data_IF_229764509532
#
_entry.id   IF_229764509532
#
_cell.length_a   1.000
_cell.length_b   1.000
_cell.length_c   1.000
_cell.angle_alpha   90.00
_cell.angle_beta   90.00
_cell.angle_gamma   90.00
#
_symmetry.space_group_name_H-M   'P 1'
#
loop_
_entity.id
_entity.type
_entity.pdbx_description
1 polymer ?
#
# COMPACT_ATOMS: atom_id res chain seq x y z
N UNK A 1 25.08 -37.58 51.10
CA UNK A 1 26.76 -37.27 51.81
C UNK A 1 27.01 -36.08 51.01
N UNK A 2 26.68 -34.91 51.71
CA UNK A 2 27.14 -33.27 50.94
C UNK A 2 28.44 -33.30 50.93
N UNK A 3 29.01 -32.57 50.79
CA UNK A 3 30.30 -31.42 50.70
C UNK A 3 30.38 -30.51 50.02
N UNK A 4 30.23 -29.63 50.67
CA UNK A 4 30.35 -27.83 50.34
C UNK A 4 32.17 -27.16 50.81
N UNK A 5 32.29 -26.09 50.14
CA UNK A 5 33.27 -26.07 50.63
C UNK A 5 34.04 -25.14 49.19
N UNK A 6 34.73 -24.20 49.23
CA UNK A 6 34.96 -23.06 50.08
C UNK A 6 35.74 -21.97 48.87
N UNK A 7 35.22 -20.55 49.02
CA UNK A 7 35.71 -19.39 48.56
C UNK A 7 37.52 -19.42 49.06
N UNK A 8 38.72 -18.97 48.20
CA UNK A 8 39.33 -17.81 49.01
C UNK A 8 40.53 -16.89 47.78
N UNK A 9 40.23 -15.66 48.09
CA UNK A 9 40.33 -14.18 47.50
C UNK A 9 41.67 -13.83 47.55
N UNK A 10 42.56 -13.34 46.34
CA UNK A 10 43.33 -12.72 46.61
C UNK A 10 44.11 -12.03 45.02
N UNK A 11 44.20 -11.15 44.38
CA UNK A 11 44.04 -8.97 44.30
C UNK A 11 45.49 -9.51 44.36
N UNK A 12 46.17 -8.56 43.36
CA UNK A 12 47.33 -7.72 43.01
C UNK A 12 47.15 -7.18 41.93
N UNK A 13 46.96 -6.71 40.87
CA UNK A 13 46.95 -5.01 41.39
C UNK A 13 48.32 -4.35 40.40
N UNK A 14 48.06 -2.62 39.60
CA UNK A 14 49.02 -2.40 39.14
C UNK A 14 49.45 -3.25 37.40
N UNK A 15 49.35 -2.11 36.28
CA UNK A 15 48.66 -0.72 36.22
C UNK A 15 48.91 -0.47 34.99
N UNK A 16 47.93 0.85 34.68
CA UNK A 16 47.67 1.72 33.74
C UNK A 16 48.88 2.14 32.38
N UNK A 17 48.03 2.53 31.00
CA UNK A 17 47.63 3.87 31.10
C UNK A 17 46.91 3.72 29.71
N UNK A 18 45.96 4.87 29.57
CA UNK A 18 45.69 5.28 28.18
C UNK A 18 44.74 5.83 28.61
N UNK A 19 44.19 6.95 28.83
CA UNK A 19 43.45 8.29 28.78
C UNK A 19 41.89 8.14 28.87
N UNK A 20 40.95 8.23 29.96
CA UNK A 20 39.60 8.48 29.92
C UNK A 20 39.66 10.14 29.70
N UNK A 21 38.85 9.92 28.38
CA UNK A 21 37.71 11.95 28.56
C UNK A 21 36.91 11.11 28.79
N UNK A 22 35.77 11.82 29.65
CA UNK A 22 34.65 12.52 29.24
C UNK A 22 33.65 11.27 29.02
N UNK A 23 33.40 10.31 30.25
CA UNK A 23 31.84 9.66 30.20
C UNK A 23 30.82 10.52 31.14
N UNK A 24 30.30 11.68 30.08
CA UNK A 24 29.47 12.74 30.10
C UNK A 24 28.21 11.65 29.80
N UNK A 25 26.90 10.99 30.32
CA UNK A 25 26.09 10.40 30.90
C UNK A 25 25.20 11.57 29.84
N UNK A 26 24.48 11.27 28.91
CA UNK A 26 23.35 12.46 28.06
C UNK A 26 22.59 12.41 29.22
N UNK A 27 22.68 13.62 30.13
CA UNK A 27 22.21 14.19 31.32
C UNK A 27 20.27 14.20 30.15
N UNK A 28 19.34 13.93 30.81
CA UNK A 28 18.15 14.06 30.77
C UNK A 28 17.73 15.42 30.34
N UNK A 29 17.75 15.22 28.33
CA UNK A 29 17.53 17.00 28.15
C UNK A 29 15.68 16.47 28.66
N UNK A 30 15.76 17.35 29.95
CA UNK A 30 14.46 17.72 30.64
C UNK A 30 13.62 18.67 29.46
N UNK A 31 13.39 18.26 28.85
CA UNK A 31 12.23 18.98 27.83
C UNK A 31 12.05 20.68 28.42
N UNK A 32 12.46 21.93 27.95
CA UNK A 32 12.16 23.14 28.18
C UNK A 32 11.66 23.16 26.31
N UNK A 33 10.55 21.92 25.62
CA UNK A 33 9.38 22.48 25.35
C UNK A 33 8.12 23.35 26.14
N UNK A 34 8.42 24.71 26.27
CA UNK A 34 7.73 25.87 26.67
C UNK A 34 6.41 24.94 26.40
N UNK A 35 5.47 24.09 26.38
CA UNK A 35 4.06 23.55 26.60
C UNK A 35 3.76 25.23 27.03
N UNK A 36 2.93 26.31 26.26
CA UNK A 36 1.81 27.19 26.49
C UNK A 36 0.74 25.98 27.05
N UNK A 37 0.84 25.72 27.76
CA UNK A 37 -0.44 25.21 28.75
C UNK A 37 -1.53 26.46 28.45
N UNK A 38 -2.54 26.28 28.33
CA UNK A 38 -4.00 27.16 28.86
C UNK A 38 -3.75 26.71 30.33
N UNK A 39 -3.14 28.61 31.15
CA UNK A 39 -3.46 28.80 32.43
C UNK A 39 -4.73 28.61 33.04
N UNK A 40 -4.45 27.89 33.89
CA UNK A 40 -5.80 27.72 34.40
C UNK A 40 -6.91 28.58 35.43
N UNK A 41 -6.44 29.75 34.78
CA UNK A 41 -7.35 31.26 35.20
C UNK A 41 -8.15 32.12 34.14
N UNK A 42 -9.08 31.49 33.24
CA UNK A 42 -10.09 32.48 33.11
C UNK A 42 -11.14 31.94 32.81
N UNK A 43 -11.44 30.78 33.38
CA UNK A 43 -12.90 30.75 34.36
C UNK A 43 -13.40 32.01 34.41
N UNK A 44 -13.63 32.91 33.65
CA UNK A 44 -14.59 33.71 33.38
C UNK A 44 -16.30 33.40 32.73
N UNK A 45 -16.51 32.43 33.53
CA UNK A 45 -18.15 32.09 32.90
C UNK A 45 -18.27 33.86 33.02
N UNK A 46 -18.26 34.30 31.71
CA UNK A 46 -19.67 35.16 32.13
C UNK A 46 -20.79 34.87 31.38
N UNK A 47 -21.15 33.60 32.75
CA UNK A 47 -22.63 33.76 32.77
C UNK A 47 -22.83 35.18 32.86
N UNK A 48 -23.53 35.54 31.85
CA UNK A 48 -24.40 36.56 32.11
C UNK A 48 -25.92 36.07 32.88
N UNK A 49 -25.61 36.97 34.49
CA UNK A 49 -26.50 36.49 35.13
C UNK A 49 -27.78 37.44 34.71
N UNK A 50 -28.61 36.71 33.95
CA UNK A 50 -30.04 37.01 33.87
C UNK A 50 -29.89 37.38 35.57
N UNK A 51 -30.23 38.67 35.62
CA UNK A 51 -30.79 39.22 37.19
C UNK A 51 -31.97 38.67 37.10
N UNK A 52 -32.62 37.68 37.39
CA UNK A 52 -33.58 37.78 37.69
C UNK A 52 -34.58 38.79 38.60
N UNK A 53 -35.21 39.49 37.28
CA UNK A 53 -35.73 40.45 38.49
C UNK A 53 -36.49 39.87 39.85
N UNK A 54 -36.27 39.53 40.47
CA UNK A 54 -36.76 39.23 41.83
C UNK A 54 -37.62 41.06 42.22
N UNK A 55 -39.07 40.40 42.23
CA UNK A 55 -39.91 41.75 42.82
C UNK A 55 -38.78 42.49 43.88
N UNK A 56 -38.53 43.23 43.80
CA UNK A 56 -38.55 44.24 44.85
C UNK A 56 -40.03 45.00 44.61
N UNK A 57 -40.53 44.06 45.94
CA UNK A 57 -41.33 45.14 46.84
C UNK A 57 -40.41 46.43 47.35
N UNK A 58 -40.52 47.42 46.06
CA UNK A 58 -40.31 48.61 46.63
C UNK A 58 -41.54 49.39 46.77
N UNK A 59 -41.80 49.36 47.90
CA UNK A 59 -42.72 50.67 48.82
C UNK A 59 -42.54 51.88 47.21
N UNK A 60 -43.56 51.99 46.91
CA UNK A 60 -43.85 53.70 46.37
C UNK A 60 -44.16 54.41 47.17
N UNK A 61 -43.16 54.71 47.79
CA UNK A 61 -43.37 56.17 48.24
C UNK A 61 -44.49 57.24 47.22
N UNK A 62 -45.62 57.39 48.10
CA UNK A 62 -46.82 58.18 47.66
C UNK A 62 -45.75 59.59 47.11
N UNK A 63 -45.26 60.02 46.19
CA UNK A 63 -45.20 61.31 45.56
C UNK A 63 -46.12 61.69 45.62
N UNK A 64 -46.35 63.21 46.37
CA UNK A 64 -47.34 64.15 46.73
C UNK A 64 -48.05 64.91 44.96
N UNK A 65 -49.26 64.54 44.71
CA UNK A 65 -49.68 65.20 43.72
C UNK A 65 -49.30 66.33 43.17
N UNK A 66 -48.54 67.23 42.69
CA UNK A 66 -48.01 68.01 41.99
C UNK A 66 -49.56 68.62 41.39
N UNK A 67 -49.70 69.77 42.20
CA UNK A 67 -51.44 70.26 41.15
C UNK A 67 -50.96 70.97 39.97
N UNK A 68 -51.24 70.49 39.25
CA UNK A 68 -51.23 71.03 37.37
C UNK A 68 -51.44 72.77 38.00
N UNK A 69 -50.34 73.64 37.42
CA UNK A 69 -50.05 74.93 36.93
C UNK A 69 -51.03 74.56 35.36
N UNK A 70 -51.92 75.11 35.43
CA UNK A 70 -53.00 74.89 34.29
C UNK A 70 -52.30 76.09 33.24
N UNK A 71 -51.24 76.40 32.96
CA UNK A 71 -50.32 76.73 31.35
C UNK A 71 -49.10 75.33 30.62
N UNK A 72 -49.49 74.24 31.15
CA UNK A 72 -49.18 73.56 29.95
C UNK A 72 -49.71 73.78 28.30
N UNK A 73 -49.08 74.99 27.77
CA UNK A 73 -49.14 74.79 26.22
C UNK A 73 -50.07 73.95 25.61
N UNK A 74 -50.97 73.52 24.57
CA UNK A 74 -51.03 72.32 24.27
C UNK A 74 -49.89 72.15 22.69
N UNK A 75 -49.25 73.14 22.46
CA UNK A 75 -48.64 73.18 21.53
C UNK A 75 -47.43 72.33 21.89
N UNK A 76 -47.08 72.83 23.46
CA UNK A 76 -45.72 71.90 24.34
C UNK A 76 -46.09 70.71 24.40
N UNK A 77 -47.35 70.13 24.63
CA UNK A 77 -47.50 68.91 24.75
C UNK A 77 -47.20 67.86 23.51
N UNK A 78 -48.21 68.37 22.22
CA UNK A 78 -47.87 67.92 20.88
C UNK A 78 -46.41 68.17 20.56
N UNK A 79 -45.66 69.20 20.73
CA UNK A 79 -44.13 69.00 20.34
C UNK A 79 -43.52 67.41 21.13
N UNK A 80 -43.59 67.29 22.11
CA UNK A 80 -42.74 66.42 23.06
C UNK A 80 -43.82 65.34 22.67
N UNK A 81 -44.70 64.84 22.56
CA UNK A 81 -45.54 63.53 21.82
C UNK A 81 -44.83 63.14 20.39
N UNK A 82 -44.61 64.57 19.39
CA UNK A 82 -43.77 63.69 18.50
C UNK A 82 -42.60 63.63 18.11
N UNK A 83 -42.07 64.30 19.59
CA UNK A 83 -40.17 63.80 19.65
C UNK A 83 -40.06 62.72 20.40
N UNK A 84 -41.03 62.30 21.18
CA UNK A 84 -41.30 61.13 21.70
C UNK A 84 -41.95 60.24 20.13
N UNK A 85 -42.21 59.97 19.28
CA UNK A 85 -42.63 59.17 18.41
C UNK A 85 -41.58 58.91 17.36
N UNK A 86 -40.75 59.84 17.20
CA UNK A 86 -39.22 60.17 16.52
C UNK A 86 -38.19 59.15 17.38
N UNK A 87 -38.29 59.61 18.77
CA UNK A 87 -37.25 58.96 19.68
C UNK A 87 -37.84 57.03 19.31
N UNK A 88 -39.00 56.64 19.71
CA UNK A 88 -39.40 55.30 19.31
C UNK A 88 -39.03 54.42 17.71
N UNK A 89 -39.40 55.63 17.30
CA UNK A 89 -38.73 55.23 15.57
C UNK A 89 -37.48 54.69 15.19
N UNK A 90 -36.52 55.52 16.25
CA UNK A 90 -35.35 55.46 15.64
C UNK A 90 -34.76 54.57 17.22
N UNK A 91 -35.38 54.66 18.38
CA UNK A 91 -34.70 53.14 19.22
C UNK A 91 -35.14 51.78 18.24
N UNK A 92 -36.76 51.54 17.49
CA UNK A 92 -37.00 50.44 16.91
C UNK A 92 -36.27 50.32 15.57
N UNK A 93 -35.45 51.37 15.03
CA UNK A 93 -34.52 51.09 13.70
C UNK A 93 -33.03 50.90 14.30
N UNK A 94 -32.75 51.47 15.77
CA UNK A 94 -31.71 50.91 16.38
C UNK A 94 -31.73 49.47 16.71
N UNK A 95 -32.61 48.63 16.97
CA UNK A 95 -32.84 47.33 17.52
C UNK A 95 -32.58 46.25 16.53
N UNK A 96 -33.53 46.45 15.41
CA UNK A 96 -33.09 46.13 14.27
C UNK A 96 -31.85 46.00 13.23
N UNK A 97 -31.46 47.15 13.65
CA UNK A 97 -29.76 47.25 13.21
C UNK A 97 -28.72 46.56 14.00
N UNK A 98 -29.04 46.32 15.68
CA UNK A 98 -28.35 45.59 16.43
C UNK A 98 -28.82 44.07 16.27
N UNK A 99 -30.27 43.30 15.90
CA UNK A 99 -30.24 42.27 16.09
C UNK A 99 -29.41 41.67 14.74
N UNK A 100 -29.50 42.73 13.72
CA UNK A 100 -28.98 41.98 12.07
C UNK A 100 -27.38 42.42 12.58
N UNK A 101 -26.76 42.82 12.81
CA UNK A 101 -25.20 43.03 13.52
C UNK A 101 -25.13 41.77 14.42
N UNK A 102 -25.76 41.24 15.44
CA UNK A 102 -25.62 40.44 15.86
C UNK A 102 -25.99 38.53 15.37
N UNK A 103 -26.56 39.07 14.68
CA UNK A 103 -26.73 37.66 13.68
C UNK A 103 -25.35 37.67 12.88
N UNK A 104 -24.72 38.62 11.88
CA UNK A 104 -23.63 39.07 11.46
C UNK A 104 -22.75 37.95 12.23
N UNK A 105 -22.60 38.93 13.82
CA UNK A 105 -21.22 38.87 13.95
C UNK A 105 -20.91 36.94 14.33
N UNK A 106 -22.20 36.69 14.81
CA UNK A 106 -22.77 35.13 15.19
C UNK A 106 -22.18 34.33 13.98
N UNK A 107 -22.47 34.75 12.79
CA UNK A 107 -22.43 33.89 11.28
C UNK A 107 -20.65 33.68 10.96
N UNK A 108 -20.03 35.30 11.64
CA UNK A 108 -18.49 35.11 11.25
C UNK A 108 -17.93 34.40 12.57
N UNK A 109 -18.55 34.58 13.27
CA UNK A 109 -17.90 33.82 14.44
C UNK A 109 -17.55 32.25 14.46
N UNK A 110 -18.90 31.67 13.91
CA UNK A 110 -18.98 30.01 13.17
C UNK A 110 -18.08 29.69 12.27
N UNK A 111 -17.67 30.74 11.26
CA UNK A 111 -17.02 30.60 9.93
C UNK A 111 -15.89 30.52 10.74
N UNK A 112 -15.09 30.89 11.43
CA UNK A 112 -13.86 31.36 11.92
C UNK A 112 -13.49 30.19 12.66
N UNK A 113 -14.40 29.53 13.45
CA UNK A 113 -14.43 28.27 14.40
C UNK A 113 -14.58 26.95 13.13
N UNK A 114 -15.05 27.31 12.14
CA UNK A 114 -14.72 26.20 11.55
C UNK A 114 -13.73 25.75 10.54
N UNK A 115 -12.64 27.10 10.47
CA UNK A 115 -11.89 27.41 9.90
C UNK A 115 -10.34 26.56 10.88
N UNK A 116 -10.52 27.51 12.10
CA UNK A 116 -9.85 26.88 12.65
C UNK A 116 -9.50 25.22 13.42
N UNK A 117 -11.21 24.84 13.18
CA UNK A 117 -11.18 23.34 13.17
C UNK A 117 -10.48 22.31 12.24
N UNK A 118 -10.92 22.97 11.05
CA UNK A 118 -10.27 22.44 9.79
C UNK A 118 -8.98 22.41 9.61
N UNK A 119 -8.45 23.71 9.58
CA UNK A 119 -6.74 23.66 10.09
C UNK A 119 -6.18 22.87 11.35
N UNK A 120 -6.95 22.53 12.25
CA UNK A 120 -6.09 21.66 13.88
C UNK A 120 -6.28 20.39 12.82
N UNK A 121 -7.34 19.97 12.57
CA UNK A 121 -7.66 18.80 11.98
C UNK A 121 -6.44 18.23 10.36
N UNK A 122 -6.14 19.05 10.14
CA UNK A 122 -5.02 18.95 8.91
C UNK A 122 -3.75 18.85 9.29
N UNK A 123 -3.62 19.63 10.45
CA UNK A 123 -1.90 19.43 11.45
C UNK A 123 -1.99 18.27 12.15
N UNK A 124 -3.36 17.19 12.61
CA UNK A 124 -3.55 15.95 13.33
C UNK A 124 -3.35 15.00 12.44
N UNK A 125 -3.60 15.57 11.49
CA UNK A 125 -3.43 14.34 9.81
C UNK A 125 -2.20 14.46 9.46
N UNK A 126 -1.29 15.23 9.12
CA UNK A 126 0.18 15.73 9.21
C UNK A 126 0.92 15.03 10.24
N UNK A 127 0.64 15.01 11.26
CA UNK A 127 1.47 15.12 12.31
C UNK A 127 1.25 13.23 12.52
N UNK A 128 0.41 12.85 12.52
CA UNK A 128 -0.14 11.07 12.35
C UNK A 128 1.07 10.53 11.88
N UNK A 129 0.47 10.75 10.41
CA UNK A 129 1.25 10.82 9.13
C UNK A 129 2.98 10.34 9.30
N UNK A 130 3.59 11.69 9.94
CA UNK A 130 4.63 11.97 10.55
C UNK A 130 5.03 10.71 11.41
N UNK A 131 4.30 10.67 12.75
CA UNK A 131 4.87 9.42 13.82
C UNK A 131 4.25 8.15 12.93
N UNK A 132 3.57 7.85 12.19
CA UNK A 132 3.80 6.70 11.43
C UNK A 132 5.12 6.41 10.75
N UNK A 133 5.25 7.56 9.96
CA UNK A 133 6.11 7.18 9.27
C UNK A 133 7.73 6.68 10.39
N UNK A 134 8.17 7.29 11.34
CA UNK A 134 9.04 7.47 12.15
C UNK A 134 9.14 6.08 12.67
N UNK A 135 7.89 5.69 13.36
CA UNK A 135 7.54 4.30 13.91
C UNK A 135 7.97 3.28 12.81
N UNK A 136 7.94 3.31 11.28
CA UNK A 136 7.86 2.26 10.31
C UNK A 136 9.56 2.48 9.97
N UNK A 137 10.44 3.52 10.29
CA UNK A 137 11.35 3.99 9.55
C UNK A 137 12.47 2.97 11.20
N UNK A 138 11.92 3.78 12.55
CA UNK A 138 12.17 2.84 13.96
C UNK A 138 12.70 1.33 13.34
N UNK A 139 11.24 0.86 13.27
CA UNK A 139 11.07 -0.56 12.80
C UNK A 139 12.14 -1.29 11.88
N UNK A 140 12.36 -0.39 10.60
CA UNK A 140 13.11 -1.40 10.07
C UNK A 140 14.84 -0.72 10.06
N UNK A 141 15.14 0.35 11.51
CA UNK A 141 16.51 0.36 11.36
C UNK A 141 16.77 -0.96 12.57
N UNK A 142 15.70 -1.26 13.66
CA UNK A 142 16.05 -2.59 14.63
C UNK A 142 15.84 -3.84 13.66
N UNK A 143 15.08 -4.09 12.73
CA UNK A 143 15.39 -4.74 11.72
C UNK A 143 16.58 -5.32 11.19
N UNK A 144 17.12 -4.24 10.38
CA UNK A 144 18.87 -3.92 9.67
C UNK A 144 19.85 -4.28 11.12
N UNK A 145 19.27 -3.78 12.08
CA UNK A 145 20.78 -4.42 13.07
C UNK A 145 20.99 -5.33 13.60
N UNK A 146 19.15 -6.24 14.25
CA UNK A 146 19.27 -7.59 14.30
C UNK A 146 19.91 -8.40 13.43
N UNK A 147 19.51 -8.47 12.18
CA UNK A 147 19.79 -8.49 11.03
C UNK A 147 21.59 -8.72 11.28
N UNK A 148 22.60 -7.67 11.16
CA UNK A 148 23.45 -7.52 10.97
C UNK A 148 24.10 -7.99 12.35
N UNK A 149 23.92 -8.12 13.26
CA UNK A 149 24.36 -8.66 14.72
C UNK A 149 24.25 -10.67 14.79
N UNK A 150 23.21 -11.11 14.15
CA UNK A 150 22.92 -12.63 14.00
C UNK A 150 24.20 -13.07 12.48
N UNK A 151 24.04 -11.88 11.69
CA UNK A 151 25.17 -12.41 11.05
C UNK A 151 27.00 -12.14 11.39
N UNK A 152 27.21 -11.42 11.98
CA UNK A 152 28.06 -11.12 12.66
C UNK A 152 28.59 -12.52 13.62
N UNK A 153 27.55 -13.37 14.83
CA UNK A 153 27.50 -13.96 15.35
C UNK A 153 27.44 -15.38 14.54
N UNK A 154 27.04 -15.46 13.30
CA UNK A 154 27.40 -16.19 12.67
C UNK A 154 28.75 -16.43 11.95
N UNK A 155 29.21 -15.51 11.26
CA UNK A 155 30.54 -15.01 10.91
C UNK A 155 31.58 -15.84 12.01
N UNK A 156 31.49 -15.36 13.23
CA UNK A 156 31.89 -15.32 14.48
C UNK A 156 31.83 -17.27 14.52
N UNK A 157 30.75 -17.78 14.84
CA UNK A 157 30.79 -18.90 15.03
C UNK A 157 31.42 -20.16 14.01
N UNK A 158 31.29 -19.65 12.79
CA UNK A 158 31.77 -20.17 11.65
C UNK A 158 33.62 -20.04 11.92
N UNK A 159 34.18 -19.05 12.06
CA UNK A 159 35.55 -18.92 11.94
C UNK A 159 35.96 -19.71 13.38
N UNK A 160 35.47 -20.02 14.49
CA UNK A 160 35.36 -20.75 15.98
C UNK A 160 35.48 -22.09 15.25
N UNK A 161 34.85 -22.55 14.91
CA UNK A 161 34.67 -24.06 13.94
C UNK A 161 35.31 -24.38 12.76
N UNK A 162 36.13 -23.22 11.74
CA UNK A 162 37.61 -23.30 11.11
C UNK A 162 38.75 -23.39 12.29
N UNK A 163 38.55 -22.71 13.33
CA UNK A 163 40.05 -22.57 13.83
C UNK A 163 39.56 -24.08 14.68
N UNK A 164 39.01 -24.64 15.22
CA UNK A 164 38.97 -25.59 15.52
C UNK A 164 38.84 -27.09 15.04
N UNK A 165 38.72 -27.03 13.52
CA UNK A 165 39.04 -28.04 12.65
C UNK A 165 40.37 -28.00 12.65
N UNK A 166 40.94 -27.06 12.70
CA UNK A 166 42.70 -26.57 12.23
C UNK A 166 43.38 -26.77 13.18
N UNK A 167 43.31 -26.38 14.40
CA UNK A 167 43.36 -27.04 15.81
C UNK A 167 43.32 -28.59 16.12
N UNK A 168 42.75 -29.33 15.58
CA UNK A 168 42.54 -30.82 15.41
C UNK A 168 43.19 -31.57 14.51
N UNK A 169 43.15 -30.55 13.11
CA UNK A 169 44.17 -31.53 12.18
C UNK A 169 45.93 -31.37 12.50
N UNK A 170 46.34 -29.45 13.08
CA UNK A 170 47.53 -29.67 13.84
C UNK A 170 47.61 -30.36 14.60
N UNK A 171 46.86 -30.75 15.94
CA UNK A 171 47.16 -31.81 16.82
C UNK A 171 47.62 -33.49 16.02
N UNK A 172 46.33 -33.94 15.01
CA UNK A 172 47.07 -34.98 14.03
C UNK A 172 48.27 -34.65 13.83
N UNK A 173 48.59 -33.24 12.99
CA UNK A 173 49.81 -33.44 12.02
C UNK A 173 51.35 -33.68 13.43
N UNK A 174 50.92 -32.80 14.24
CA UNK A 174 51.93 -32.66 15.87
C UNK A 174 52.18 -34.76 16.25
N UNK A 175 51.36 -35.65 15.78
CA UNK A 175 52.07 -36.55 16.49
C UNK A 175 52.67 -37.79 14.97
N UNK A 176 53.52 -36.69 14.40
CA UNK A 176 54.04 -37.40 13.39
C UNK A 176 55.74 -36.85 13.60
N UNK A 177 56.47 -37.83 13.95
CA UNK A 177 57.83 -37.34 13.94
C UNK A 177 58.29 -37.31 12.48
N UNK A 178 58.21 -36.06 11.97
CA UNK A 178 58.66 -35.91 10.33
C UNK A 178 60.16 -36.45 9.81
N UNK A 179 61.03 -36.65 11.14
CA UNK A 179 62.04 -37.36 10.82
C UNK A 179 61.98 -39.07 10.41
N UNK A 180 61.05 -39.22 11.21
CA UNK A 180 60.67 -40.84 10.80
C UNK A 180 59.61 -41.65 9.27
N UNK A 181 59.12 -40.06 8.66
CA UNK A 181 58.08 -40.23 7.54
C UNK A 181 58.87 -39.86 6.46
N UNK A 182 59.86 -39.12 6.05
CA UNK A 182 60.85 -39.14 4.98
C UNK A 182 61.74 -40.57 4.77
N UNK A 183 62.03 -41.17 6.29
CA UNK A 183 62.59 -42.73 5.88
C UNK A 183 62.20 -43.53 4.61
N UNK A 184 62.62 -44.41 3.61
CA UNK A 184 62.11 -45.23 3.18
C UNK A 184 62.04 -46.14 3.39
N UNK A 185 60.90 -47.04 2.95
CA UNK A 185 60.89 -48.36 3.96
C UNK A 185 61.96 -49.22 3.71
N UNK A 186 62.93 -48.82 2.48
CA UNK A 186 64.34 -49.60 2.27
C UNK A 186 64.90 -49.41 3.55
N UNK A 187 65.24 -48.01 3.95
CA UNK A 187 66.42 -47.18 5.08
C UNK A 187 65.66 -47.72 6.75
N UNK A 188 64.56 -48.03 6.84
CA UNK A 188 63.66 -48.68 8.08
C UNK A 188 63.93 -49.64 7.86
N UNK A 189 64.37 -51.02 6.84
CA UNK A 189 64.24 -52.10 6.70
C UNK A 189 65.96 -52.79 7.30
N UNK A 190 66.67 -51.32 6.46
CA UNK A 190 68.32 -51.50 6.72
C UNK A 190 68.52 -51.46 8.33
N UNK A 191 67.91 -50.08 8.94
CA UNK A 191 67.92 -50.00 10.30
C UNK A 191 67.54 -51.22 10.98
N UNK A 192 66.27 -51.60 10.98
CA UNK A 192 65.88 -53.17 11.68
C UNK A 192 67.08 -54.01 11.65
N UNK A 193 67.55 -54.35 10.44
CA UNK A 193 68.78 -55.42 9.72
C UNK A 193 70.11 -54.72 10.62
N UNK A 194 70.57 -53.56 10.46
CA UNK A 194 71.58 -53.53 11.45
C UNK A 194 71.50 -52.58 12.68
N UNK A 195 70.24 -53.01 13.61
CA UNK A 195 70.04 -52.65 14.91
C UNK A 195 70.94 -53.89 16.19
N UNK A 196 71.24 -52.57 16.85
CA UNK A 196 72.52 -53.65 17.58
C UNK A 196 71.05 -53.55 19.34
N UNK A 197 70.71 -53.68 19.27
CA UNK A 197 69.26 -53.91 20.37
C UNK A 197 67.98 -53.68 19.94
N UNK A 198 67.01 -54.67 20.72
CA UNK A 198 65.76 -55.14 20.44
C UNK A 198 64.67 -53.77 20.75
N UNK A 199 65.31 -52.36 21.38
CA UNK A 199 64.27 -51.51 21.90
C UNK A 199 64.56 -50.61 19.94
N UNK A 200 65.63 -50.66 19.53
CA UNK A 200 66.03 -50.09 18.34
C UNK A 200 64.83 -50.69 17.06
N UNK A 201 64.76 -52.06 17.45
CA UNK A 201 64.15 -52.79 15.92
C UNK A 201 62.84 -52.30 16.45
N UNK A 202 62.25 -52.49 18.10
CA UNK A 202 61.08 -52.26 18.12
C UNK A 202 60.49 -50.84 17.52
N UNK A 203 60.70 -49.71 17.71
CA UNK A 203 60.76 -48.20 17.35
C UNK A 203 60.95 -48.26 15.70
N UNK A 204 61.42 -48.88 14.94
CA UNK A 204 61.48 -48.85 13.67
C UNK A 204 60.29 -49.75 12.96
N UNK A 205 60.26 -51.41 13.69
CA UNK A 205 59.26 -51.76 13.49
C UNK A 205 57.51 -50.61 13.96
N UNK A 206 57.20 -50.23 14.49
CA UNK A 206 56.51 -49.07 14.63
C UNK A 206 56.32 -48.30 14.01
N UNK A 207 57.07 -48.13 13.29
CA UNK A 207 57.36 -46.69 12.27
C UNK A 207 56.61 -47.23 10.85
N UNK A 208 57.13 -48.63 10.41
CA UNK A 208 56.50 -49.36 9.23
C UNK A 208 55.16 -49.79 9.75
N UNK A 209 54.61 -50.16 10.89
CA UNK A 209 53.24 -50.79 11.27
C UNK A 209 52.48 -49.27 11.16
N UNK A 210 52.65 -48.17 11.31
CA UNK A 210 52.12 -47.03 11.82
C UNK A 210 51.82 -46.48 10.13
N UNK A 211 52.67 -46.48 9.13
CA UNK A 211 52.61 -46.22 8.12
C UNK A 211 51.76 -46.89 6.92
N UNK A 212 51.68 -48.31 7.60
CA UNK A 212 50.40 -49.18 6.67
C UNK A 212 49.35 -49.05 7.37
N UNK A 213 49.25 -48.39 8.81
CA UNK A 213 48.10 -48.22 8.76
C UNK A 213 47.30 -46.85 8.37
N UNK A 214 48.30 -45.88 8.44
CA UNK A 214 48.04 -44.73 7.48
C UNK A 214 47.86 -45.13 6.15
N UNK A 215 48.16 -45.74 5.29
CA UNK A 215 47.97 -46.03 4.16
C UNK A 215 46.91 -46.80 3.45
N UNK A 216 46.37 -47.98 4.62
CA UNK A 216 45.08 -48.33 4.18
C UNK A 216 44.25 -47.26 4.99
N UNK A 217 44.10 -46.42 5.94
CA UNK A 217 43.28 -45.51 6.14
C UNK A 217 43.17 -44.46 5.09
N UNK A 218 44.24 -43.75 4.27
CA UNK A 218 43.99 -43.01 3.57
C UNK A 218 43.38 -43.20 2.19
N UNK A 219 43.84 -44.56 2.08
CA UNK A 219 43.00 -45.10 1.14
C UNK A 219 41.23 -45.55 1.12
N UNK A 220 41.20 -45.71 2.01
CA UNK A 220 39.62 -45.68 2.32
C UNK A 220 38.91 -44.42 2.50
N UNK A 221 39.95 -43.43 3.15
CA UNK A 221 39.67 -41.88 3.37
C UNK A 221 39.26 -41.31 1.81
N UNK A 222 40.01 -41.85 0.83
CA UNK A 222 40.12 -41.15 -0.69
C UNK A 222 38.57 -41.85 -1.32
N UNK A 223 38.51 -43.30 -0.77
CA UNK A 223 37.55 -43.73 -1.69
C UNK A 223 36.33 -43.40 -1.24
N UNK A 224 35.88 -43.23 0.27
CA UNK A 224 35.02 -42.11 0.28
C UNK A 224 34.54 -41.23 -0.04
N UNK A 225 35.24 -40.48 0.00
CA UNK A 225 35.13 -38.90 -0.81
C UNK A 225 34.88 -39.00 -2.39
N UNK A 226 35.50 -40.17 -3.40
CA UNK A 226 35.54 -40.35 -4.22
C UNK A 226 33.77 -40.83 -4.28
N UNK A 227 33.35 -41.67 -3.86
CA UNK A 227 31.99 -41.74 -3.86
C UNK A 227 30.74 -40.98 -3.49
N UNK A 228 31.21 -39.98 -2.62
CA UNK A 228 30.28 -38.79 -2.02
C UNK A 228 30.51 -37.79 -3.50
N UNK A 229 31.41 -37.53 -3.69
CA UNK A 229 31.79 -36.55 -4.78
C UNK A 229 31.09 -37.54 -5.99
N UNK A 230 30.66 -38.74 -6.64
CA UNK A 230 29.70 -39.26 -7.35
C UNK A 230 28.22 -39.05 -6.95
N UNK A 231 28.29 -39.14 -5.96
CA UNK A 231 26.46 -39.39 -4.86
C UNK A 231 26.38 -37.43 -5.09
N UNK A 232 26.83 -36.65 -5.00
CA UNK A 232 26.92 -34.93 -5.53
C UNK A 232 26.22 -34.89 -6.48
N UNK A 233 27.45 -35.35 -7.37
CA UNK A 233 27.22 -35.11 -9.05
C UNK A 233 25.73 -35.64 -9.61
N UNK A 234 25.40 -36.71 -9.10
CA UNK A 234 24.07 -37.64 -9.52
C UNK A 234 22.93 -36.57 -8.66
N UNK A 235 23.35 -35.91 -7.56
CA UNK A 235 21.88 -35.81 -7.13
C UNK A 235 21.95 -34.12 -7.66
N UNK A 236 22.97 -33.73 -8.40
CA UNK A 236 22.91 -32.15 -8.92
C UNK A 236 22.42 -32.32 -10.26
N UNK A 237 22.65 -33.33 -10.67
CA UNK A 237 22.10 -34.27 -12.22
C UNK A 237 20.62 -34.34 -12.18
N UNK A 238 20.40 -35.41 -11.39
CA UNK A 238 18.68 -35.17 -10.89
C UNK A 238 18.15 -33.90 -10.63
N UNK A 239 18.45 -33.26 -9.95
CA UNK A 239 18.01 -31.82 -9.51
C UNK A 239 17.56 -30.92 -10.99
N UNK A 240 18.88 -31.12 -11.87
CA UNK A 240 18.44 -30.29 -12.88
C UNK A 240 17.66 -31.05 -14.16
N UNK A 241 17.52 -32.65 -14.15
CA UNK A 241 16.66 -33.03 -14.88
C UNK A 241 14.95 -32.61 -14.57
N UNK A 242 14.75 -32.82 -12.81
CA UNK A 242 13.50 -32.46 -12.19
C UNK A 242 13.06 -30.62 -13.27
N UNK A 243 13.99 -30.25 -12.92
CA UNK A 243 13.84 -28.47 -13.37
C UNK A 243 13.62 -28.51 -14.50
N UNK A 244 14.22 -29.57 -15.34
CA UNK A 244 13.93 -29.39 -17.12
C UNK A 244 12.43 -29.94 -17.66
N UNK A 245 12.40 -30.81 -16.82
CA UNK A 245 10.88 -31.63 -16.93
C UNK A 245 10.21 -30.60 -16.16
N UNK A 246 10.32 -29.58 -15.75
CA UNK A 246 8.75 -28.99 -14.88
C UNK A 246 9.31 -27.89 -16.18
N UNK A 247 9.88 -27.25 -16.70
CA UNK A 247 9.83 -26.65 -17.85
C UNK A 247 9.18 -26.60 -19.06
N UNK A 248 9.94 -28.14 -19.34
CA UNK A 248 8.95 -29.11 -20.65
C UNK A 248 7.56 -29.30 -19.97
N UNK A 249 6.72 -29.24 -18.81
CA UNK A 249 5.21 -28.87 -18.64
C UNK A 249 5.48 -27.63 -18.80
N UNK A 250 5.45 -26.65 -18.48
CA UNK A 250 5.10 -25.42 -18.52
C UNK A 250 4.90 -24.80 -19.77
N UNK A 251 6.37 -24.92 -20.78
CA UNK A 251 6.12 -24.90 -21.80
C UNK A 251 5.30 -25.59 -22.65
N UNK A 252 4.68 -27.08 -22.28
CA UNK A 252 3.52 -27.48 -23.17
C UNK A 252 2.09 -27.37 -22.63
N UNK A 253 2.30 -25.75 -21.22
CA UNK A 253 0.69 -25.81 -21.28
C UNK A 253 0.73 -24.20 -21.83
N UNK A 254 1.59 -23.50 -21.82
CA UNK A 254 1.74 -22.50 -23.28
C UNK A 254 1.07 -22.24 -24.43
N UNK A 255 2.08 -23.75 -24.68
CA UNK A 255 1.47 -24.36 -26.38
C UNK A 255 0.57 -24.42 -26.20
N UNK A 256 -0.39 -25.54 -25.48
CA UNK A 256 -1.78 -25.54 -25.26
C UNK A 256 -2.94 -24.37 -25.12
N UNK A 257 -2.22 -23.13 -24.79
CA UNK A 257 -3.18 -22.25 -24.39
C UNK A 257 -3.09 -21.13 -25.39
N UNK A 258 -1.70 -21.04 -25.94
CA UNK A 258 -1.54 -20.10 -27.03
C UNK A 258 -2.45 -21.06 -28.25
N UNK A 259 -2.40 -22.01 -28.88
CA UNK A 259 -2.86 -22.82 -29.80
C UNK A 259 -4.40 -22.74 -29.58
N UNK A 260 -4.59 -22.95 -28.20
CA UNK A 260 -6.74 -22.48 -28.07
C UNK A 260 -7.18 -21.08 -27.94
N UNK A 261 -6.11 -20.06 -27.98
CA UNK A 261 -6.27 -18.50 -27.71
C UNK A 261 -6.52 -18.62 -29.43
N UNK A 262 -5.89 -19.26 -30.18
CA UNK A 262 -5.32 -18.33 -31.63
C UNK A 262 -6.62 -19.28 -32.15
N UNK A 263 -7.08 -20.60 -31.58
CA UNK A 263 -8.33 -21.03 -32.18
C UNK A 263 -9.71 -20.41 -32.14
N UNK A 264 -9.83 -19.85 -30.88
CA UNK A 264 -10.85 -19.00 -30.10
C UNK A 264 -11.39 -17.59 -31.12
N UNK A 265 -10.02 -16.62 -31.52
CA UNK A 265 -10.16 -15.77 -32.34
C UNK A 265 -10.33 -15.98 -33.49
N UNK A 266 -9.91 -17.20 -33.87
CA UNK A 266 -10.03 -17.38 -35.66
C UNK A 266 -11.71 -18.16 -35.79
N UNK A 267 -12.11 -18.75 -34.70
CA UNK A 267 -13.63 -19.36 -34.88
C UNK A 267 -14.63 -17.94 -34.47
N UNK A 268 -14.22 -16.67 -33.42
CA UNK A 268 -14.93 -15.09 -33.53
C UNK A 268 -14.85 -14.09 -35.08
N UNK A 269 -13.18 -14.45 -35.41
CA UNK A 269 -13.18 -13.75 -36.74
C UNK A 269 -14.54 -14.49 -37.95
N UNK A 270 -14.33 -15.75 -38.09
CA UNK A 270 -15.14 -16.15 -38.86
C UNK A 270 -16.83 -15.73 -38.53
N UNK A 271 -17.02 -15.66 -37.17
CA UNK A 271 -18.69 -15.07 -36.99
C UNK A 271 -18.78 -13.68 -37.25
N UNK A 272 -18.11 -13.19 -36.94
CA UNK A 272 -17.70 -12.05 -37.82
C UNK A 272 -17.72 -11.58 -38.88
N UNK A 273 -17.28 -12.09 -39.99
CA UNK A 273 -17.05 -11.94 -41.54
C UNK A 273 -18.74 -12.59 -41.61
N UNK A 274 -19.40 -13.73 -41.05
CA UNK A 274 -20.88 -14.33 -41.61
C UNK A 274 -21.77 -12.65 -40.76
N UNK A 275 -21.91 -12.25 -39.42
CA UNK A 275 -22.40 -11.25 -39.84
C UNK A 275 -22.21 -10.03 -40.33
N UNK A 276 -21.34 -10.19 -40.67
CA UNK A 276 -21.13 -9.03 -41.67
C UNK A 276 -21.77 -9.08 -43.00
N UNK A 277 -21.53 -9.95 -43.96
CA UNK A 277 -22.22 -10.38 -44.95
C UNK A 277 -23.82 -10.66 -44.70
N UNK A 278 -24.38 -11.27 -43.64
CA UNK A 278 -26.00 -11.16 -43.20
C UNK A 278 -26.24 -9.24 -43.19
N UNK A 279 -25.62 -8.75 -42.71
CA UNK A 279 -25.76 -7.12 -42.52
C UNK A 279 -26.06 -6.69 -44.37
N UNK A 280 -24.82 -6.72 -44.96
CA UNK A 280 -24.96 -6.32 -45.90
C UNK A 280 -26.40 -6.92 -47.08
N UNK A 281 -26.27 -7.91 -47.04
CA UNK A 281 -27.48 -8.81 -47.79
C UNK A 281 -29.41 -8.55 -47.18
N UNK A 282 -29.44 -7.80 -45.50
CA UNK A 282 -30.31 -6.72 -45.25
C UNK A 282 -30.37 -5.89 -45.56
N UNK A 283 -29.05 -4.99 -45.60
CA UNK A 283 -29.08 -3.64 -46.06
C UNK A 283 -29.59 -3.63 -47.96
N UNK A 284 -29.17 -4.52 -48.52
CA UNK A 284 -29.67 -4.35 -49.92
C UNK A 284 -30.96 -5.03 -50.24
N UNK A 285 -31.65 -5.66 -49.55
CA UNK A 285 -32.97 -5.91 -49.18
C UNK A 285 -33.63 -4.85 -48.66
N UNK A 286 -32.84 -4.05 -48.11
CA UNK A 286 -34.17 -2.95 -47.28
C UNK A 286 -33.75 -1.75 -48.51
N UNK A 287 -32.69 -1.10 -48.68
CA UNK A 287 -32.74 -0.18 -50.50
C UNK A 287 -33.24 -1.07 -51.68
N UNK A 288 -33.67 -2.35 -52.07
CA UNK A 288 -34.53 -2.26 -52.92
C UNK A 288 -35.79 -2.59 -52.56
N UNK A 289 -36.34 -3.10 -51.58
CA UNK A 289 -37.37 -2.58 -50.77
C UNK A 289 -37.98 -0.80 -51.06
N UNK A 290 -37.30 0.29 -50.39
CA UNK A 290 -37.04 1.44 -50.45
C UNK A 290 -37.52 1.85 -52.23
N UNK A 291 -36.35 1.23 -53.39
CA UNK A 291 -36.66 1.56 -54.16
C UNK A 291 -38.51 0.89 -54.34
N UNK A 292 -38.96 -0.13 -54.58
CA UNK A 292 -40.11 -0.26 -54.44
C UNK A 292 -41.07 0.65 -53.94
N UNK A 293 -41.08 0.77 -53.02
CA UNK A 293 -42.22 1.78 -52.21
C UNK A 293 -41.84 3.24 -52.78
N UNK A 294 -40.79 3.60 -53.31
CA UNK A 294 -40.69 4.96 -54.12
C UNK A 294 -41.73 5.07 -55.67
N UNK A 295 -41.41 3.61 -56.01
CA UNK A 295 -42.30 3.48 -57.05
C UNK A 295 -43.70 3.45 -56.85
N UNK A 296 -44.18 2.56 -55.86
CA UNK A 296 -45.25 2.62 -55.83
C UNK A 296 -46.32 3.90 -55.00
N UNK A 297 -44.85 4.52 -54.56
CA UNK A 297 -46.06 6.41 -54.29
C UNK A 297 -45.79 6.95 -55.93
N UNK A 298 -45.07 7.40 -56.34
CA UNK A 298 -45.41 7.56 -58.15
C UNK A 298 -46.60 7.26 -58.58
N UNK A 299 -46.65 5.45 -58.74
CA UNK A 299 -48.00 5.53 -59.38
C UNK A 299 -48.92 5.94 -58.65
N UNK A 300 -48.89 6.11 -57.11
CA UNK A 300 -50.29 6.70 -56.11
C UNK A 300 -50.46 8.13 -56.72
N UNK A 301 -49.11 8.45 -56.99
CA UNK A 301 -49.49 10.61 -57.37
C UNK A 301 -50.13 10.14 -58.80
N UNK A 302 -49.47 9.20 -59.52
CA UNK A 302 -50.00 9.36 -61.03
C UNK A 302 -51.74 8.96 -60.92
N UNK A 303 -51.98 8.13 -60.57
CA UNK A 303 -53.32 8.02 -59.81
C UNK A 303 -54.34 8.78 -59.61
N UNK A 304 -53.57 9.89 -58.42
CA UNK A 304 -53.99 10.87 -57.73
C UNK A 304 -54.52 11.85 -58.83
N UNK A 305 -53.70 12.22 -59.70
CA UNK A 305 -53.64 12.93 -60.85
C UNK A 305 -54.68 12.72 -61.65
N UNK A 306 -54.66 11.38 -62.23
CA UNK A 306 -55.83 10.97 -63.07
C UNK A 306 -57.42 11.33 -62.57
N UNK A 307 -57.10 10.58 -61.28
CA UNK A 307 -58.72 10.98 -60.24
C UNK A 307 -59.17 12.15 -60.51
N UNK A 308 -58.31 13.10 -59.92
CA UNK A 308 -58.56 14.66 -60.07
C UNK A 308 -58.86 15.28 -61.48
N UNK A 309 -58.31 15.27 -62.20
CA UNK A 309 -58.79 15.05 -64.36
C UNK A 309 -59.74 14.72 -63.86
N UNK A 310 -60.42 13.07 -63.71
CA UNK A 310 -62.06 13.06 -63.93
C UNK A 310 -62.64 13.52 -62.96
N UNK A 311 -62.40 13.92 -61.76
CA UNK A 311 -63.47 14.48 -61.01
C UNK A 311 -63.43 15.97 -62.03
N UNK A 312 -62.53 16.41 -62.54
CA UNK A 312 -63.06 18.08 -62.92
C UNK A 312 -63.90 18.02 -63.85
N UNK A 313 -63.11 16.65 -64.98
CA UNK A 313 -64.15 16.07 -66.13
C UNK A 313 -65.88 16.05 -65.74
N UNK A 314 -65.53 15.26 -64.20
CA UNK A 314 -67.09 15.06 -63.75
C UNK A 314 -68.42 16.06 -63.97
N UNK A 315 -67.17 17.05 -62.68
CA UNK A 315 -67.59 18.77 -62.75
C UNK A 315 -68.32 19.32 -63.85
N UNK A 316 -67.36 19.49 -64.97
CA UNK A 316 -67.88 20.33 -65.78
C UNK A 316 -69.15 19.72 -67.06
N UNK A 317 -69.48 18.45 -66.85
CA UNK A 317 -70.93 17.92 -67.22
C UNK A 317 -70.65 17.13 -68.07
N UNK A 318 -69.37 16.39 -68.57
CA UNK A 318 -68.85 15.60 -69.60
C UNK A 318 -69.13 14.15 -69.14
N UNK A 319 -70.02 13.25 -69.49
CA UNK A 319 -70.11 12.06 -68.94
C UNK A 319 -69.81 11.08 -70.35
N UNK A 320 -68.48 10.86 -70.67
CA UNK A 320 -68.82 9.32 -71.38
C UNK A 320 -68.08 8.04 -70.89
N UNK A 321 -67.50 7.19 -71.15
CA UNK A 321 -67.14 6.16 -70.31
C UNK A 321 -65.43 5.96 -71.14
N UNK A 322 -64.86 5.85 -70.62
CA UNK A 322 -63.53 5.71 -70.91
C UNK A 322 -63.18 4.29 -69.54
N UNK A 323 -62.76 3.36 -70.93
CA UNK A 323 -61.87 2.23 -69.95
C UNK A 323 -60.48 2.66 -70.06
N UNK A 324 -59.67 1.92 -69.48
CA UNK A 324 -58.58 1.99 -70.03
C UNK A 324 -58.38 0.20 -69.92
N UNK A 325 -57.26 -0.04 -70.83
CA UNK A 325 -56.78 -1.58 -71.41
C UNK A 325 -56.02 -1.96 -70.08
N UNK A 326 -55.70 -3.00 -69.33
CA UNK A 326 -54.60 -3.54 -69.07
C UNK A 326 -53.90 -4.52 -69.99
N UNK A 327 -52.85 -3.66 -69.86
CA UNK A 327 -51.31 -4.28 -70.24
C UNK A 327 -50.81 -5.29 -69.58
N UNK A 328 -51.37 -6.85 -69.68
CA UNK A 328 -50.49 -8.00 -68.94
C UNK A 328 -48.70 -8.01 -69.72
N UNK A 329 -48.28 -7.42 -68.93
CA UNK A 329 -46.55 -7.64 -69.11
C UNK A 329 -46.21 -9.32 -68.88
N UNK A 330 -46.48 -9.93 -69.68
CA UNK A 330 -45.18 -11.37 -69.37
C UNK A 330 -44.12 -11.39 -69.10
N UNK A 331 -43.52 -11.70 -67.90
CA UNK A 331 -42.47 -11.87 -67.14
C UNK A 331 -42.00 -13.22 -67.52
N UNK A 332 -40.75 -13.91 -68.23
CA UNK A 332 -40.54 -14.61 -68.83
C UNK A 332 -39.58 -15.22 -67.49
N UNK A 333 -39.37 -16.35 -67.14
CA UNK A 333 -38.80 -17.39 -65.76
C UNK A 333 -37.42 -17.00 -66.71
N UNK A 334 -36.32 -16.62 -65.81
CA UNK A 334 -35.13 -16.63 -65.67
C UNK A 334 -34.38 -17.31 -64.19
N UNK A 335 -33.56 -17.92 -64.16
CA UNK A 335 -33.03 -18.97 -63.34
C UNK A 335 -32.28 -18.11 -62.15
#
# INVERSE_FOLDING_TARGET
MESEGSLHQKSSDLGNEVTDEDTELPEQISRSLLVIGPNPDDEMTEKCNIMEYRKNDLHYEYIIPYQVTSDVNKETVAFLLKELDILRTSNKKLQEKLTKENKEQKKLKFKLELQEKAMEATIAEKTAALVEEVYFAQRERDEAVMSRLQLAIEERDEAIAQAKRMEMSLKMLENINPEENDMTLQELLNRINNADTGIAIQKNGAIIVDRIYRSKECKKRITAEEMNAVIEERDAALSQCKRLEQELHHLKEQNQTSANNMRHLTAENNQERALKVKLLSMHQAKETAVEQYKKLEEEIQTLRVYYRRLNDKKRKGNVGPFFPLAKLGTGEVRR
#
